data_IF_110656206442
#
_entry.id   IF_110656206442
#
_cell.length_a   1.000
_cell.length_b   1.000
_cell.length_c   1.000
_cell.angle_alpha   90.00
_cell.angle_beta   90.00
_cell.angle_gamma   90.00
#
_symmetry.space_group_name_H-M   'P 1'
#
loop_
_entity.id
_entity.type
_entity.pdbx_description
1 polymer ?
#
# COMPACT_ATOMS: atom_id res chain seq x y z
N UNK A 1 -6.06 21.68 1.50
CA UNK A 1 -6.42 20.73 3.07
C UNK A 1 -6.04 19.17 1.66
N UNK A 2 -5.52 19.09 0.68
CA UNK A 2 -5.25 17.88 0.49
C UNK A 2 -3.91 17.37 0.70
N UNK A 3 -2.89 18.01 1.20
CA UNK A 3 -1.24 17.37 1.65
C UNK A 3 -1.63 16.98 3.10
N UNK A 4 -2.49 17.07 3.68
CA UNK A 4 -2.59 16.59 5.04
C UNK A 4 -2.85 14.69 5.12
N UNK A 5 -4.27 14.98 4.13
CA UNK A 5 -4.39 13.15 3.85
C UNK A 5 -3.37 12.17 3.24
N UNK A 6 -2.64 12.82 2.43
CA UNK A 6 -1.48 12.24 2.32
C UNK A 6 -0.55 12.28 2.98
N UNK A 7 0.02 13.23 3.76
CA UNK A 7 1.15 12.68 4.78
C UNK A 7 0.06 11.69 5.75
N UNK A 8 -0.68 11.95 6.33
CA UNK A 8 -1.80 10.91 7.33
C UNK A 8 -1.35 9.21 6.74
N UNK A 9 -1.97 9.09 5.59
CA UNK A 9 -1.87 7.92 4.88
C UNK A 9 -0.28 7.27 4.54
N UNK A 10 0.30 8.04 4.17
CA UNK A 10 1.82 7.80 4.29
C UNK A 10 2.60 7.46 5.83
N UNK A 11 2.05 8.39 7.03
CA UNK A 11 2.54 7.75 8.05
C UNK A 11 1.62 6.49 8.47
N UNK A 12 0.79 6.22 8.17
CA UNK A 12 -0.41 5.03 8.89
C UNK A 12 0.40 4.12 7.90
N UNK A 13 0.63 4.02 6.58
CA UNK A 13 1.39 2.94 5.48
C UNK A 13 2.69 2.84 6.15
N UNK A 14 3.03 3.97 6.83
CA UNK A 14 4.95 3.65 7.33
C UNK A 14 4.41 2.62 8.53
N UNK A 15 3.74 2.82 9.66
CA UNK A 15 3.37 2.53 10.88
C UNK A 15 3.23 1.16 10.20
N UNK A 16 2.47 0.58 9.59
CA UNK A 16 1.73 -0.92 9.28
C UNK A 16 3.08 -1.61 8.24
N UNK A 17 3.65 -1.22 7.71
CA UNK A 17 4.80 -1.71 7.36
C UNK A 17 5.67 -2.82 8.01
N UNK A 18 6.00 -2.00 9.31
CA UNK A 18 6.88 -2.43 10.39
C UNK A 18 6.29 -3.47 11.11
N UNK A 19 5.11 -3.92 11.59
CA UNK A 19 4.66 -4.43 12.02
C UNK A 19 4.30 -5.74 11.20
N UNK A 20 4.28 -5.17 9.49
CA UNK A 20 4.37 -6.44 8.81
C UNK A 20 5.34 -7.17 8.50
N UNK A 21 6.41 -6.41 8.85
CA UNK A 21 7.37 -6.84 7.75
C UNK A 21 8.37 -7.67 9.32
N UNK A 22 7.89 -7.72 10.38
CA UNK A 22 8.11 -8.60 11.30
C UNK A 22 7.26 -9.41 11.36
N UNK A 23 6.23 -9.49 11.25
CA UNK A 23 5.58 -11.00 10.68
C UNK A 23 6.08 -12.15 9.74
N UNK A 24 6.25 -11.15 8.78
CA UNK A 24 7.21 -11.66 7.68
C UNK A 24 8.19 -12.77 7.89
N UNK A 25 9.02 -11.89 8.80
CA UNK A 25 10.02 -12.34 9.80
C UNK A 25 9.80 -13.73 10.68
N UNK A 26 9.00 -13.46 11.58
CA UNK A 26 8.11 -14.47 12.36
C UNK A 26 8.10 -16.17 11.62
N UNK A 27 7.22 -15.60 10.45
CA UNK A 27 6.72 -16.61 9.69
C UNK A 27 8.20 -17.28 8.71
N UNK A 28 8.72 -16.40 8.31
CA UNK A 28 10.12 -17.16 7.61
C UNK A 28 10.90 -17.89 8.71
N UNK A 29 11.10 -17.38 10.61
CA UNK A 29 11.56 -17.91 11.32
C UNK A 29 10.44 -19.19 11.39
N UNK A 30 9.63 -19.25 11.88
CA UNK A 30 8.76 -20.52 11.93
C UNK A 30 9.10 -21.24 11.06
N UNK A 31 8.90 -21.60 9.64
CA UNK A 31 8.74 -22.17 8.49
C UNK A 31 10.51 -22.76 8.84
N UNK A 32 11.79 -22.23 8.74
CA UNK A 32 12.58 -22.73 9.45
C UNK A 32 12.82 -23.26 10.17
N UNK A 33 12.07 -23.44 11.28
CA UNK A 33 12.06 -24.34 12.41
C UNK A 33 11.24 -25.59 12.89
N UNK A 34 10.15 -24.97 11.66
CA UNK A 34 9.14 -26.47 11.92
C UNK A 34 8.35 -26.47 10.72
N UNK A 35 8.95 -26.05 9.44
CA UNK A 35 8.49 -26.84 8.01
C UNK A 35 7.48 -26.21 7.39
N UNK A 36 6.74 -26.25 6.71
CA UNK A 36 5.74 -26.14 6.15
C UNK A 36 4.31 -26.39 6.48
N UNK A 37 3.73 -25.63 6.79
CA UNK A 37 1.83 -25.84 7.21
C UNK A 37 1.26 -25.33 6.40
N UNK A 38 -0.03 -25.51 6.10
CA UNK A 38 -1.11 -24.58 5.39
C UNK A 38 -1.66 -23.58 6.38
N UNK A 39 -1.61 -23.38 7.57
CA UNK A 39 -1.44 -22.16 8.41
C UNK A 39 -0.76 -21.13 8.02
N UNK A 40 0.33 -21.92 8.20
CA UNK A 40 1.55 -21.10 7.73
C UNK A 40 1.78 -20.29 5.95
N UNK A 41 1.45 -20.99 5.02
CA UNK A 41 1.57 -20.41 3.78
C UNK A 41 0.25 -19.43 3.34
N UNK A 42 -1.12 -20.07 4.45
CA UNK A 42 -1.96 -18.70 4.43
C UNK A 42 -1.61 -17.16 5.32
N UNK A 43 -1.00 -17.54 7.02
CA UNK A 43 -0.63 -16.52 7.16
C UNK A 43 0.31 -15.62 5.63
N UNK A 44 0.95 -16.23 5.32
CA UNK A 44 2.40 -15.85 4.44
C UNK A 44 1.66 -14.73 3.19
N UNK A 45 0.68 -15.99 2.95
CA UNK A 45 -0.53 -14.85 1.75
C UNK A 45 -0.98 -14.05 2.07
N UNK A 46 -1.36 -14.22 3.32
CA UNK A 46 -2.33 -12.77 3.75
C UNK A 46 -1.28 -11.51 4.03
N UNK A 47 -0.21 -11.86 4.54
CA UNK A 47 0.62 -10.78 4.70
C UNK A 47 1.07 -9.96 3.60
N UNK A 48 1.21 -11.24 2.16
CA UNK A 48 1.84 -10.66 1.14
C UNK A 48 0.28 -9.73 0.20
N UNK A 49 -0.87 -9.71 0.53
CA UNK A 49 -1.97 -9.59 0.36
C UNK A 49 -1.92 -7.90 1.05
N UNK A 50 -1.32 -8.22 2.14
CA UNK A 50 -2.18 -6.67 2.96
C UNK A 50 -0.76 -5.34 2.59
N UNK A 51 0.34 -6.24 2.14
CA UNK A 51 1.51 -4.97 1.91
C UNK A 51 0.84 -4.56 0.56
N UNK A 52 0.26 -5.37 -0.63
CA UNK A 52 -0.09 -5.11 -1.85
C UNK A 52 -0.96 -4.32 -1.62
N UNK A 53 -2.06 -4.28 -0.73
CA UNK A 53 -3.25 -3.25 -0.51
C UNK A 53 -2.90 -2.16 0.11
N UNK A 54 -1.60 -2.10 0.95
CA UNK A 54 -1.31 -0.95 1.18
C UNK A 54 -0.15 0.26 0.09
N UNK A 55 0.52 -0.71 -0.66
CA UNK A 55 1.16 -0.13 -1.46
C UNK A 55 0.07 0.76 -2.63
N UNK A 56 -1.09 -0.40 -3.00
CA UNK A 56 -1.63 0.34 -3.82
C UNK A 56 -2.48 1.52 -3.30
N UNK A 57 -2.88 1.48 -2.11
CA UNK A 57 -3.36 2.44 -1.54
C UNK A 57 -2.63 3.64 -1.70
N UNK A 58 -1.07 3.75 -1.21
CA UNK A 58 -0.21 4.71 -1.35
C UNK A 58 0.15 5.51 -2.77
N UNK A 59 -0.30 4.69 -3.66
CA UNK A 59 -0.50 4.75 -5.30
C UNK A 59 -1.43 5.70 -5.41
N UNK A 60 -2.49 5.22 -5.20
CA UNK A 60 -3.99 5.73 -5.43
C UNK A 60 -3.67 6.97 -4.77
N UNK A 61 -3.17 7.33 -3.26
CA UNK A 61 -3.26 8.74 -3.09
C UNK A 61 -2.32 9.69 -3.63
N UNK A 62 -1.30 9.01 -4.04
CA UNK A 62 -0.32 10.28 -4.45
C UNK A 62 -0.78 10.50 -6.39
N UNK A 63 -1.64 9.43 -7.08
CA UNK A 63 -2.00 9.55 -8.01
C UNK A 63 -3.51 10.46 -8.24
N UNK A 64 -4.13 10.72 -7.20
CA UNK A 64 -5.51 11.63 -6.90
C UNK A 64 -4.81 13.08 -6.50
N UNK A 65 -3.35 13.11 -5.92
CA UNK A 65 -3.15 14.30 -5.50
C UNK A 65 -2.35 14.97 -6.89
N UNK A 66 -1.55 14.16 -7.57
CA UNK A 66 -1.16 14.56 -9.49
C UNK A 66 -2.49 14.84 -10.22
N UNK A 67 -3.24 14.50 -10.58
CA UNK A 67 -4.66 14.80 -10.76
C UNK A 67 -5.42 15.10 -10.01
N UNK A 68 -5.11 16.13 -9.13
CA UNK A 68 -5.90 17.31 -8.66
C UNK A 68 -5.32 18.12 -9.61
N UNK A 69 -6.63 18.36 -10.65
CA UNK A 69 -6.30 18.78 -11.84
C UNK A 69 -5.83 20.67 -11.66
N UNK A 70 -4.70 21.00 -12.31
CA UNK A 70 -5.03 22.00 -12.95
C UNK A 70 -6.18 22.21 -13.36
N UNK A 71 -7.56 22.90 -13.32
CA UNK A 71 -8.67 23.00 -13.95
C UNK A 71 -8.07 24.61 -14.73
N UNK A 72 -7.66 24.04 -16.32
CA UNK A 72 -7.30 25.19 -17.08
C UNK A 72 -8.71 25.17 -18.05
N UNK A 73 -9.29 26.36 -18.64
CA UNK A 73 -10.18 26.44 -19.17
C UNK A 73 -9.82 26.07 -21.05
N UNK A 74 -9.77 24.82 -20.88
CA UNK A 74 -9.83 23.94 -22.26
C UNK A 74 -10.99 24.57 -23.12
N UNK A 75 -11.19 24.86 -24.41
CA UNK A 75 -11.94 24.86 -25.22
C UNK A 75 -12.27 23.77 -25.68
N UNK A 76 -13.77 22.82 -26.05
CA UNK A 76 -13.94 21.88 -26.47
C UNK A 76 -13.51 21.60 -28.02
N UNK A 77 -13.10 22.80 -29.06
CA UNK A 77 -12.74 22.48 -30.37
C UNK A 77 -11.24 22.38 -30.42
N UNK A 78 -10.12 22.59 -28.93
CA UNK A 78 -9.04 21.87 -28.91
C UNK A 78 -8.55 20.87 -28.52
N UNK A 79 -9.73 19.63 -28.37
CA UNK A 79 -9.88 18.48 -28.02
C UNK A 79 -9.49 17.55 -28.76
N UNK A 80 -9.30 18.09 -30.09
CA UNK A 80 -10.04 17.37 -31.59
C UNK A 80 -8.83 17.85 -32.84
#
# INVERSE_FOLDING_TARGET
>A
MMTSQQRLLSDISHELRTPLTRLQLGTALLRRRSGESKELERIETEAHRLDSMINDLLVMSRNQAKNALVSETVKANQLW
#
